data_IF_456521619709
#
_entry.id   IF_456521619709
#
_cell.length_a   1.000
_cell.length_b   1.000
_cell.length_c   1.000
_cell.angle_alpha   90.00
_cell.angle_beta   90.00
_cell.angle_gamma   90.00
#
_symmetry.space_group_name_H-M   'P 1'
#
loop_
_entity.id
_entity.type
_entity.pdbx_description
1 polymer ?
#
# COMPACT_ATOMS: atom_id res chain seq x y z
N UNK A 1 7.23 65.00 1.09
CA UNK A 1 7.82 64.69 -0.02
C UNK A 1 8.62 63.31 0.08
N UNK A 2 8.71 62.32 -0.33
CA UNK A 2 8.78 60.51 -0.56
C UNK A 2 10.34 60.32 0.46
N UNK A 3 9.26 59.32 1.03
CA UNK A 3 10.70 58.11 0.89
C UNK A 3 10.24 56.90 1.62
N UNK A 4 9.29 55.84 0.42
CA UNK A 4 10.09 54.49 0.15
C UNK A 4 9.84 53.61 0.98
N UNK A 5 8.70 52.92 1.37
CA UNK A 5 8.20 51.69 1.54
C UNK A 5 9.38 50.44 1.30
N UNK A 6 10.40 49.81 1.50
CA UNK A 6 10.76 48.92 0.90
C UNK A 6 10.31 47.77 1.76
N UNK A 7 9.25 46.89 0.72
CA UNK A 7 8.75 45.90 1.41
C UNK A 7 10.33 44.80 0.60
N UNK A 8 11.49 44.60 1.74
CA UNK A 8 11.97 43.53 0.79
C UNK A 8 10.96 41.51 1.28
N UNK A 9 10.72 41.59 0.38
CA UNK A 9 10.29 39.79 0.16
C UNK A 9 11.49 39.22 0.15
N UNK A 10 11.54 38.46 1.57
CA UNK A 10 12.42 37.77 1.42
C UNK A 10 11.62 36.54 0.60
N UNK A 11 12.02 36.20 0.14
CA UNK A 11 11.16 35.14 -1.30
C UNK A 11 12.52 33.89 -0.43
N UNK A 12 12.13 33.43 0.42
CA UNK A 12 12.61 31.52 0.66
C UNK A 12 12.43 31.55 -0.87
N UNK A 13 13.51 31.48 -1.63
CA UNK A 13 13.03 30.60 -2.83
C UNK A 13 14.34 29.57 -2.76
N UNK A 14 15.00 28.00 -1.89
CA UNK A 14 15.39 27.38 -2.28
C UNK A 14 15.02 26.09 -1.42
N UNK A 15 14.29 25.19 -2.43
CA UNK A 15 13.80 24.32 -2.55
C UNK A 15 15.16 23.76 -3.33
N UNK A 16 16.34 23.89 -3.11
CA UNK A 16 17.75 23.38 -4.13
C UNK A 16 18.51 21.87 -3.69
N UNK A 17 17.73 20.87 -4.33
CA UNK A 17 18.23 19.79 -4.17
C UNK A 17 17.55 18.37 -4.48
N UNK A 18 18.05 18.16 -6.23
CA UNK A 18 18.08 16.93 -6.56
C UNK A 18 16.53 16.80 -7.06
N UNK A 19 16.94 16.14 -8.86
CA UNK A 19 15.91 14.90 -9.42
C UNK A 19 15.19 13.73 -8.60
N UNK A 20 14.53 14.25 -7.28
CA UNK A 20 13.97 13.15 -6.30
C UNK A 20 12.76 12.27 -7.15
N UNK A 21 12.30 13.01 -7.76
CA UNK A 21 10.69 12.31 -8.56
C UNK A 21 11.38 11.43 -10.21
N UNK A 22 12.35 11.08 -9.91
CA UNK A 22 11.93 9.58 -11.10
C UNK A 22 10.70 8.58 -10.43
N UNK A 23 10.64 8.18 -9.52
CA UNK A 23 9.38 7.69 -9.01
C UNK A 23 8.14 8.18 -9.29
N UNK A 24 7.46 7.61 -10.10
CA UNK A 24 6.00 8.52 -9.61
C UNK A 24 5.15 8.69 -8.32
N UNK A 25 4.49 9.75 -7.93
CA UNK A 25 3.90 10.11 -7.00
C UNK A 25 3.01 9.05 -6.06
N UNK A 26 2.29 8.07 -6.28
CA UNK A 26 1.63 7.53 -6.58
C UNK A 26 2.45 5.90 -5.72
N UNK A 27 3.56 5.98 -6.32
CA UNK A 27 4.44 5.09 -5.74
C UNK A 27 4.70 5.27 -3.98
N UNK A 28 5.40 6.41 -3.48
CA UNK A 28 6.06 7.39 -2.73
C UNK A 28 4.24 7.85 -1.86
N UNK A 29 3.78 7.68 -2.18
CA UNK A 29 3.03 8.46 -1.85
C UNK A 29 0.99 7.20 -2.20
N UNK A 30 1.16 6.85 -1.93
CA UNK A 30 0.23 5.68 -2.14
C UNK A 30 -1.43 6.40 -2.02
N UNK A 31 -2.20 6.10 -2.87
CA UNK A 31 -3.66 6.65 -2.28
C UNK A 31 -3.88 6.38 -1.03
N UNK A 32 -5.07 6.50 -0.11
CA UNK A 32 -5.56 6.20 1.06
C UNK A 32 -7.16 6.19 0.86
N UNK A 33 -7.81 4.94 1.24
CA UNK A 33 -9.61 5.01 0.94
C UNK A 33 -9.66 3.84 2.40
N UNK A 34 -10.97 4.10 2.89
CA UNK A 34 -11.34 3.33 3.80
C UNK A 34 -11.98 1.85 3.21
N UNK A 35 -12.02 1.51 2.51
CA UNK A 35 -12.31 0.50 1.90
C UNK A 35 -11.47 -0.43 0.94
N UNK A 36 -10.49 0.23 0.73
CA UNK A 36 -8.96 -0.31 -0.51
C UNK A 36 -8.07 -0.56 0.53
N UNK A 37 -7.17 -1.45 0.64
CA UNK A 37 -5.62 -1.38 0.75
C UNK A 37 -5.08 -1.07 -0.49
N UNK A 38 -4.04 -0.15 -0.26
CA UNK A 38 -2.91 -0.09 -1.52
C UNK A 38 -1.45 -0.21 -1.11
N UNK A 39 -1.22 -0.78 -1.92
CA UNK A 39 0.25 -1.07 -2.00
C UNK A 39 1.20 -0.95 -2.89
N UNK A 40 2.24 -0.41 -2.84
CA UNK A 40 3.01 -0.16 -4.15
C UNK A 40 4.32 -1.12 -4.01
N UNK A 41 5.00 -1.21 -5.30
CA UNK A 41 6.15 -1.81 -5.62
C UNK A 41 7.07 -1.74 -6.83
N UNK A 42 8.31 -2.16 -6.57
CA UNK A 42 9.51 -1.48 -7.25
C UNK A 42 10.25 -2.59 -7.58
N UNK A 43 10.83 -2.80 -9.21
CA UNK A 43 11.44 -4.17 -9.53
C UNK A 43 12.40 -3.45 -10.97
N UNK A 44 13.31 -3.81 -11.21
CA UNK A 44 14.31 -3.45 -12.18
C UNK A 44 14.87 -4.66 -12.57
N UNK A 45 15.23 -4.49 -13.68
CA UNK A 45 15.77 -6.05 -14.50
C UNK A 45 16.44 -5.33 -16.16
N UNK A 46 17.16 -6.23 -16.77
CA UNK A 46 17.51 -6.07 -18.18
C UNK A 46 16.37 -6.37 -18.94
N UNK A 47 15.47 -7.50 -18.68
CA UNK A 47 14.32 -7.82 -18.62
C UNK A 47 13.53 -7.49 -18.27
N UNK A 48 12.46 -6.70 -19.31
CA UNK A 48 11.19 -5.63 -19.34
C UNK A 48 9.78 -6.62 -18.44
N UNK A 49 10.02 -8.26 -18.76
CA UNK A 49 9.25 -9.27 -18.19
C UNK A 49 9.15 -9.28 -16.52
N UNK A 50 10.70 -9.28 -16.36
CA UNK A 50 11.40 -9.78 -15.27
C UNK A 50 11.26 -8.37 -14.19
N UNK A 51 11.74 -7.22 -14.44
CA UNK A 51 11.36 -6.08 -13.97
C UNK A 51 10.12 -6.26 -13.05
N UNK A 52 8.95 -6.40 -14.48
CA UNK A 52 7.57 -6.46 -13.87
C UNK A 52 7.24 -7.32 -12.72
N UNK A 53 7.40 -8.22 -12.79
CA UNK A 53 7.54 -9.66 -11.84
C UNK A 53 7.71 -9.55 -10.53
N UNK A 54 9.42 -8.70 -10.71
CA UNK A 54 9.90 -8.34 -9.03
C UNK A 54 9.15 -7.26 -8.87
N UNK A 55 8.77 -6.39 -9.50
CA UNK A 55 7.73 -5.15 -9.05
C UNK A 55 6.23 -5.64 -8.25
N UNK A 56 5.75 -6.57 -9.00
CA UNK A 56 4.58 -7.21 -8.46
C UNK A 56 4.19 -7.83 -7.35
N UNK A 57 6.11 -9.12 -7.39
CA UNK A 57 5.74 -9.69 -6.12
C UNK A 57 6.24 -8.98 -4.68
N UNK A 58 7.30 -7.69 -5.21
CA UNK A 58 7.18 -6.89 -4.41
C UNK A 58 5.87 -6.06 -3.78
N UNK A 59 5.35 -5.51 -4.62
CA UNK A 59 3.95 -5.10 -4.51
C UNK A 59 3.00 -5.93 -3.30
N UNK A 60 3.08 -7.13 -3.54
CA UNK A 60 2.05 -8.51 -3.10
C UNK A 60 3.15 -8.37 -1.77
N UNK A 61 4.23 -8.24 -1.75
CA UNK A 61 4.52 -8.90 -0.22
C UNK A 61 4.13 -7.42 0.81
N UNK A 62 4.20 -5.97 0.43
CA UNK A 62 3.64 -4.82 1.08
C UNK A 62 2.24 -5.36 1.58
N UNK A 63 1.28 -5.33 0.10
CA UNK A 63 -0.03 -5.81 0.33
C UNK A 63 -0.24 -6.72 1.59
N UNK A 64 0.44 -7.61 1.69
CA UNK A 64 0.09 -8.82 2.58
C UNK A 64 0.46 -8.78 4.22
N UNK A 65 1.63 -7.63 4.02
CA UNK A 65 2.01 -6.94 5.18
C UNK A 65 1.39 -6.33 6.00
N UNK A 66 0.62 -4.87 5.13
CA UNK A 66 -0.78 -4.07 5.67
C UNK A 66 -1.83 -4.81 5.43
N UNK A 67 -2.23 -5.98 5.25
CA UNK A 67 -3.14 -6.61 5.54
C UNK A 67 -3.07 -7.57 7.31
N UNK A 68 -2.07 -8.26 6.76
CA UNK A 68 -1.80 -9.17 8.18
C UNK A 68 -1.74 -7.86 9.55
N UNK A 69 -0.97 -6.64 9.17
CA UNK A 69 -1.34 -5.20 10.14
C UNK A 69 -2.44 -5.03 10.63
N UNK A 70 -3.77 -5.03 9.88
CA UNK A 70 -4.80 -4.54 10.13
C UNK A 70 -5.78 -5.51 10.70
N UNK A 71 -5.66 -6.59 10.16
CA UNK A 71 -6.43 -8.03 11.18
C UNK A 71 -5.67 -8.31 12.67
N UNK A 72 -4.25 -7.97 12.57
CA UNK A 72 -4.09 -8.30 14.13
C UNK A 72 -3.85 -6.86 15.04
N UNK A 73 -4.43 -5.55 14.03
CA UNK A 73 -4.71 -4.65 14.77
C UNK A 73 -6.32 -4.58 15.01
N UNK A 74 -7.48 -4.99 14.43
CA UNK A 74 -8.76 -5.52 14.69
C UNK A 74 -8.76 -6.52 16.17
N UNK A 75 -7.96 -7.52 15.66
CA UNK A 75 -7.89 -8.77 16.84
C UNK A 75 -7.29 -7.75 18.50
N UNK A 76 -7.07 -6.88 18.30
CA UNK A 76 -5.97 -6.18 19.34
C UNK A 76 -6.75 -5.30 20.17
N UNK A 77 -7.32 -4.66 19.06
CA UNK A 77 -8.68 -3.65 19.30
C UNK A 77 -9.85 -4.00 19.80
N UNK A 78 -10.25 -5.67 19.76
CA UNK A 78 -11.44 -6.21 20.20
C UNK A 78 -10.64 -6.57 21.30
N UNK A 79 -9.74 -7.19 21.52
CA UNK A 79 -9.45 -8.04 22.61
C UNK A 79 -9.13 -6.88 23.91
N UNK A 80 -9.12 -5.04 23.95
CA UNK A 80 -8.90 -4.45 24.55
C UNK A 80 -9.95 -3.84 24.76
N UNK A 81 -11.14 -3.87 23.74
CA UNK A 81 -12.58 -3.04 24.26
C UNK A 81 -13.62 -4.29 24.74
N UNK A 82 -13.22 -5.35 24.77
CA UNK A 82 -14.55 -6.67 25.60
C UNK A 82 -14.10 -7.36 26.63
N UNK A 83 -12.56 -7.38 27.12
CA UNK A 83 -12.72 -7.87 28.08
C UNK A 83 -12.51 -9.12 28.62
N UNK A 84 -13.39 -10.00 27.90
CA UNK A 84 -13.79 -11.42 27.95
C UNK A 84 -12.72 -12.27 27.49
N UNK A 85 -12.94 -13.47 28.17
CA UNK A 85 -11.98 -14.67 28.05
C UNK A 85 -12.18 -15.24 26.33
N UNK A 86 -10.94 -16.05 25.46
CA UNK A 86 -10.44 -16.06 24.41
C UNK A 86 -10.92 -17.33 23.92
N UNK A 87 -11.95 -18.12 24.40
CA UNK A 87 -12.59 -19.12 24.31
C UNK A 87 -13.21 -19.66 22.73
N UNK A 88 -13.99 -18.30 22.47
CA UNK A 88 -14.82 -18.28 21.00
C UNK A 88 -13.78 -17.55 19.90
N UNK A 89 -12.50 -16.72 19.87
CA UNK A 89 -11.72 -15.99 19.14
C UNK A 89 -10.94 -17.16 18.52
N UNK A 90 -10.79 -18.64 18.78
CA UNK A 90 -9.30 -19.00 18.42
C UNK A 90 -10.25 -19.86 17.08
N UNK A 91 -10.95 -19.24 16.18
CA UNK A 91 -10.99 -19.39 14.80
C UNK A 91 -10.42 -18.52 13.94
N UNK A 92 -9.42 -17.54 14.17
CA UNK A 92 -9.41 -16.55 13.61
C UNK A 92 -8.05 -16.57 13.11
N UNK A 93 -7.22 -17.79 13.77
CA UNK A 93 -5.66 -17.85 13.73
C UNK A 93 -5.03 -18.27 12.55
N UNK A 94 -6.19 -19.09 11.76
CA UNK A 94 -6.04 -19.74 10.39
C UNK A 94 -6.21 -18.61 9.28
N UNK A 95 -5.55 -17.73 9.53
CA UNK A 95 -5.37 -17.14 8.42
C UNK A 95 -4.28 -17.43 7.58
N UNK A 96 -4.52 -18.60 6.51
CA UNK A 96 -3.47 -19.00 5.73
C UNK A 96 -3.39 -17.93 4.85
N UNK A 97 -1.79 -17.54 4.50
CA UNK A 97 -0.94 -16.89 4.14
C UNK A 97 -2.20 -16.39 2.94
N UNK A 98 -2.44 -14.96 3.40
CA UNK A 98 -3.40 -14.11 2.10
C UNK A 98 -4.07 -14.77 1.01
N UNK A 99 -4.81 -15.24 0.67
CA UNK A 99 -5.27 -16.02 -0.79
C UNK A 99 -5.23 -14.26 -1.19
N UNK A 100 -4.35 -14.06 -1.91
CA UNK A 100 -4.14 -12.61 -2.80
C UNK A 100 -4.64 -12.67 -4.28
N UNK A 101 -5.48 -13.47 -4.62
CA UNK A 101 -6.57 -13.78 -5.70
C UNK A 101 -7.18 -12.31 -5.89
N UNK A 102 -7.69 -11.68 -4.81
CA UNK A 102 -8.32 -10.38 -5.03
C UNK A 102 -7.99 -8.88 -4.86
N UNK A 103 -6.60 -9.03 -5.23
CA UNK A 103 -5.73 -7.82 -5.85
C UNK A 103 -5.92 -7.44 -7.69
N UNK A 104 -6.19 -6.53 -7.62
CA UNK A 104 -6.24 -6.03 -8.84
C UNK A 104 -4.75 -5.00 -8.90
N UNK A 105 -4.45 -4.50 -10.16
CA UNK A 105 -3.48 -4.02 -10.61
C UNK A 105 -3.83 -2.44 -11.14
N UNK A 106 -3.48 -1.77 -10.29
CA UNK A 106 -4.12 0.04 -10.41
C UNK A 106 -3.55 0.20 -11.53
N UNK A 107 -1.94 0.58 -11.16
CA UNK A 107 -1.18 1.39 -11.77
C UNK A 107 0.29 0.78 -12.35
N UNK A 108 1.03 1.25 -13.72
CA UNK A 108 2.06 0.66 -13.89
C UNK A 108 2.55 1.56 -14.53
N UNK A 109 4.00 2.00 -13.99
CA UNK A 109 5.07 3.25 -14.47
C UNK A 109 6.42 2.16 -15.19
N UNK A 110 6.70 1.82 -15.92
CA UNK A 110 7.85 1.88 -16.87
C UNK A 110 8.68 2.44 -17.14
N UNK A 111 10.12 2.73 -16.57
CA UNK A 111 10.56 3.48 -17.59
C UNK A 111 12.32 2.68 -18.00
N UNK A 112 12.92 3.07 -18.82
CA UNK A 112 14.32 2.40 -19.40
C UNK A 112 15.16 3.46 -18.53
N UNK A 113 16.47 3.06 -17.91
CA UNK A 113 17.21 3.49 -17.29
C UNK A 113 18.88 2.97 -17.85
N UNK A 114 19.82 3.35 -18.49
CA UNK A 114 21.10 2.50 -18.83
C UNK A 114 20.93 1.40 -19.45
N UNK A 115 19.76 1.07 -20.35
CA UNK A 115 19.98 -0.65 -20.87
C UNK A 115 19.10 -1.80 -19.62
N UNK A 116 18.61 -1.13 -18.35
CA UNK A 116 18.00 -1.53 -16.91
C UNK A 116 16.01 -1.36 -17.60
N UNK A 117 15.43 -1.82 -17.57
CA UNK A 117 13.87 -1.56 -17.21
C UNK A 117 14.00 -1.55 -15.43
N UNK A 118 13.15 -0.33 -15.24
CA UNK A 118 13.03 0.33 -13.89
C UNK A 118 11.14 0.24 -13.75
N UNK A 119 10.73 -0.70 -12.93
CA UNK A 119 9.13 -0.44 -12.81
C UNK A 119 8.35 -0.21 -11.66
N UNK A 120 7.52 0.63 -11.89
CA UNK A 120 7.02 1.09 -10.63
C UNK A 120 5.01 0.52 -10.62
N UNK A 121 5.18 -0.79 -9.74
CA UNK A 121 3.44 -1.16 -9.89
C UNK A 121 2.44 -0.23 -8.40
N UNK A 122 1.24 -0.67 -8.35
CA UNK A 122 0.17 -0.37 -7.89
C UNK A 122 -0.73 -1.06 -7.84
N UNK A 123 -1.20 -1.93 -6.68
CA UNK A 123 -2.22 -3.19 -6.13
C UNK A 123 -2.70 -2.09 -5.15
N UNK A 124 -3.98 -2.31 -5.46
CA UNK A 124 -4.92 -2.38 -5.09
C UNK A 124 -6.08 -3.66 -4.50
N UNK A 125 -6.48 -3.54 -3.42
CA UNK A 125 -7.37 -4.60 -2.51
C UNK A 125 -8.57 -4.06 -2.06
N UNK A 126 -9.66 -4.57 -2.41
CA UNK A 126 -10.89 -4.20 -1.80
C UNK A 126 -11.43 -5.16 -0.35
N UNK A 127 -11.41 -4.29 0.66
CA UNK A 127 -11.48 -4.77 1.82
C UNK A 127 -12.67 -5.47 1.99
N UNK A 128 -13.93 -5.54 1.29
CA UNK A 128 -15.00 -6.93 0.91
C UNK A 128 -14.59 -8.06 0.45
N UNK A 129 -13.32 -8.10 0.17
CA UNK A 129 -12.78 -9.35 -0.10
C UNK A 129 -12.07 -9.69 1.14
N UNK A 130 -12.07 -9.31 1.91
CA UNK A 130 -11.36 -10.24 3.12
C UNK A 130 -12.95 -10.89 4.11
N UNK A 131 -13.99 -10.10 3.69
CA UNK A 131 -15.45 -10.82 4.68
C UNK A 131 -16.06 -11.75 4.10
N UNK A 132 -15.67 -12.38 3.03
CA UNK A 132 -15.83 -13.77 2.79
C UNK A 132 -15.20 -15.11 3.64
N UNK A 133 -16.71 -14.55 4.62
CA UNK A 133 -16.63 -15.88 5.59
C UNK A 133 -16.56 -17.26 5.51
N UNK A 134 -15.82 -17.95 5.74
CA UNK A 134 -16.36 -19.41 5.19
C UNK A 134 -17.69 -19.53 5.54
N UNK A 135 -18.04 -20.30 4.19
CA UNK A 135 -19.26 -20.90 4.18
C UNK A 135 -20.46 -21.71 4.94
N UNK A 136 -19.45 -21.84 6.23
CA UNK A 136 -19.80 -23.27 7.18
C UNK A 136 -20.67 -22.85 8.56
N UNK A 137 -20.60 -21.25 8.43
CA UNK A 137 -22.14 -20.65 9.48
C UNK A 137 -22.71 -20.70 8.66
N UNK A 138 -23.63 -20.74 7.57
CA UNK A 138 -24.84 -20.44 6.85
C UNK A 138 -25.60 -21.15 6.98
N UNK A 139 -25.49 -22.66 7.70
CA UNK A 139 -26.59 -23.80 7.88
C UNK A 139 -26.85 -24.08 9.13
N UNK A 140 -27.00 -23.02 10.34
CA UNK A 140 -27.28 -23.69 11.44
C UNK A 140 -28.02 -22.75 12.07
N UNK A 141 -29.28 -22.15 11.31
CA UNK A 141 -30.83 -21.55 11.61
C UNK A 141 -32.02 -22.50 11.24
#
# INVERSE_FOLDING_TARGET
MKNFFILTALALGACAGNDLTRAPDWYLEPPSDKQKIYASGYGNDVNLQFAIEISELSAKRTLASQISSTVNGRSKYYRGANGKNLSEIGAIETIDAVNLSGYERERIKIKEDDGNYVVYVLLVYNLSNMSNEPSIFKDMD
#
